data_IF_074006788192
#
_entry.id   IF_074006788192
#
_cell.length_a   1.000
_cell.length_b   1.000
_cell.length_c   1.000
_cell.angle_alpha   90.00
_cell.angle_beta   90.00
_cell.angle_gamma   90.00
#
_symmetry.space_group_name_H-M   'P 1'
#
loop_
_entity.id
_entity.type
_entity.pdbx_description
1 polymer ?
#
# COMPACT_ATOMS: atom_id res chain seq x y z
N UNK A 1 29.99 -20.68 0.07
CA UNK A 1 30.23 -20.33 1.47
C UNK A 1 30.99 -19.28 1.63
N UNK A 2 30.27 -17.88 2.03
CA UNK A 2 30.87 -16.84 1.83
C UNK A 2 32.26 -16.61 3.25
N UNK A 3 33.30 -15.92 3.15
CA UNK A 3 34.16 -15.68 4.03
C UNK A 3 33.69 -14.65 4.78
N UNK A 4 34.01 -14.23 6.18
CA UNK A 4 33.85 -12.58 7.01
C UNK A 4 34.00 -12.08 6.03
N UNK A 5 35.53 -11.53 5.75
CA UNK A 5 36.32 -11.06 4.31
C UNK A 5 35.38 -10.51 3.05
N UNK A 6 35.12 -11.65 2.58
CA UNK A 6 34.34 -11.76 1.09
C UNK A 6 32.77 -10.76 1.50
N UNK A 7 32.41 -10.76 2.52
CA UNK A 7 30.70 -10.46 3.09
C UNK A 7 31.23 -8.68 3.34
N UNK A 8 32.78 -8.41 4.32
CA UNK A 8 32.98 -7.39 4.01
C UNK A 8 33.30 -6.42 2.96
N UNK A 9 33.88 -7.17 2.16
CA UNK A 9 33.85 -6.33 0.54
C UNK A 9 32.98 -6.22 -0.38
N UNK A 10 32.15 -7.23 -0.21
CA UNK A 10 30.96 -7.00 -0.61
C UNK A 10 30.08 -5.75 -0.45
N UNK A 11 29.47 -5.29 0.81
CA UNK A 11 29.37 -4.30 1.81
C UNK A 11 29.80 -2.92 0.85
N UNK A 12 30.98 -3.26 1.22
CA UNK A 12 31.89 -1.75 0.78
C UNK A 12 32.08 -1.33 -0.90
N UNK A 13 31.43 -2.89 -1.71
CA UNK A 13 31.88 -2.44 -3.11
C UNK A 13 30.22 -1.71 -3.49
N UNK A 14 29.25 -2.46 -2.82
CA UNK A 14 28.01 -1.67 -3.07
C UNK A 14 27.79 -0.17 -2.94
N UNK A 15 28.09 -0.11 -1.07
CA UNK A 15 28.59 1.42 -0.95
C UNK A 15 29.28 2.18 -1.85
N UNK A 16 29.90 1.86 -2.43
CA UNK A 16 30.56 2.46 -3.51
C UNK A 16 30.41 2.72 -4.59
N UNK A 17 29.54 1.56 -5.49
CA UNK A 17 29.02 2.05 -6.53
C UNK A 17 27.61 2.71 -6.31
N UNK A 18 27.10 2.57 -5.38
CA UNK A 18 26.09 3.78 -4.77
C UNK A 18 26.70 5.23 -4.41
N UNK A 19 27.74 5.58 -4.47
CA UNK A 19 28.51 6.72 -3.67
C UNK A 19 27.68 6.94 -2.51
N UNK A 20 27.84 5.90 -1.55
CA UNK A 20 27.15 6.57 -0.56
C UNK A 20 28.09 6.72 0.87
N UNK A 21 28.23 7.20 1.77
CA UNK A 21 29.09 6.63 3.07
C UNK A 21 28.30 6.13 4.37
N UNK A 22 27.00 6.02 4.00
CA UNK A 22 25.97 5.12 4.45
C UNK A 22 25.22 4.31 4.02
N UNK A 23 24.85 3.17 4.20
CA UNK A 23 24.42 1.83 3.22
C UNK A 23 23.01 1.22 3.95
N UNK A 24 22.10 1.98 3.63
CA UNK A 24 20.86 1.03 3.75
C UNK A 24 20.69 -0.46 3.24
N UNK A 25 19.88 -1.16 4.75
CA UNK A 25 19.88 -2.83 4.74
C UNK A 25 19.00 -3.15 3.31
N UNK A 26 18.46 -2.11 2.95
CA UNK A 26 17.61 -2.49 2.02
C UNK A 26 18.13 -2.41 0.58
N UNK A 27 19.21 -1.11 0.48
CA UNK A 27 20.11 -1.12 -0.69
C UNK A 27 20.79 -2.03 -1.10
N UNK A 28 21.67 -2.40 -0.28
CA UNK A 28 22.66 -3.86 0.13
C UNK A 28 21.59 -4.97 -0.53
N UNK A 29 20.22 -5.12 -0.27
CA UNK A 29 19.49 -6.79 -0.86
C UNK A 29 19.39 -6.14 -2.11
N UNK A 30 18.75 -5.16 -2.51
CA UNK A 30 18.34 -4.89 -3.73
C UNK A 30 20.16 -4.74 -4.83
N UNK A 31 21.49 -4.41 -4.37
CA UNK A 31 22.83 -4.09 -5.15
C UNK A 31 23.61 -5.29 -5.03
N UNK A 32 23.53 -6.51 -3.65
CA UNK A 32 24.64 -7.43 -3.66
C UNK A 32 24.16 -8.86 -4.01
N UNK A 33 24.59 -9.77 -4.34
CA UNK A 33 24.94 -10.82 -4.48
C UNK A 33 25.08 -11.48 -3.60
N UNK A 34 24.85 -11.41 -2.66
CA UNK A 34 25.21 -12.45 -0.85
C UNK A 34 24.11 -12.00 -0.47
N UNK A 35 23.29 -13.03 0.04
CA UNK A 35 21.70 -12.48 0.54
C UNK A 35 22.20 -11.66 2.16
N UNK A 36 20.91 -11.27 2.35
CA UNK A 36 20.98 -10.66 3.89
C UNK A 36 21.11 -11.56 4.82
N UNK A 37 20.61 -12.83 4.78
CA UNK A 37 20.86 -13.67 5.84
C UNK A 37 22.07 -14.30 5.73
N UNK A 38 23.07 -14.53 5.06
CA UNK A 38 24.02 -14.97 5.21
C UNK A 38 25.41 -13.54 6.28
N UNK A 39 25.17 -12.29 5.68
CA UNK A 39 25.57 -10.99 6.36
C UNK A 39 25.33 -11.15 8.00
N UNK A 40 23.82 -11.50 8.19
CA UNK A 40 22.97 -11.54 9.61
C UNK A 40 23.96 -13.20 10.74
N UNK A 41 24.39 -14.09 9.63
CA UNK A 41 25.09 -15.18 10.04
C UNK A 41 26.48 -15.20 10.58
N UNK A 42 27.47 -14.47 9.38
CA UNK A 42 28.46 -14.28 9.90
C UNK A 42 28.91 -12.83 10.64
N UNK A 43 28.09 -11.40 10.52
CA UNK A 43 28.52 -10.26 10.98
C UNK A 43 27.79 -9.81 12.12
N UNK A 44 26.54 -10.93 12.18
CA UNK A 44 25.11 -9.86 13.50
C UNK A 44 24.30 -9.16 12.80
N UNK A 45 24.46 -7.83 13.27
CA UNK A 45 23.18 -7.03 13.15
C UNK A 45 23.58 -6.30 12.00
N UNK A 46 22.87 -5.90 11.04
CA UNK A 46 23.59 -5.04 9.79
C UNK A 46 24.42 -3.50 10.03
N UNK A 47 24.05 -3.23 11.25
CA UNK A 47 24.64 -2.06 11.72
C UNK A 47 26.25 -2.63 12.38
N UNK A 48 26.48 -3.94 12.67
CA UNK A 48 27.45 -4.59 12.93
C UNK A 48 28.48 -4.53 11.66
N UNK A 49 27.54 -5.38 10.89
CA UNK A 49 27.88 -5.62 9.37
C UNK A 49 28.70 -3.98 8.62
N UNK A 50 27.82 -3.12 8.67
CA UNK A 50 28.24 -2.10 8.31
C UNK A 50 29.31 -1.10 8.48
N UNK A 51 29.47 -1.24 10.38
CA UNK A 51 30.79 -1.07 11.02
C UNK A 51 32.17 -1.64 10.60
N UNK A 52 31.75 -2.82 10.86
CA UNK A 52 33.16 -3.66 9.65
C UNK A 52 33.35 -3.66 8.42
N UNK A 53 32.57 -2.80 7.72
CA UNK A 53 32.91 -2.04 6.70
C UNK A 53 33.22 -0.90 6.43
N UNK A 54 33.12 0.06 7.77
CA UNK A 54 34.00 1.42 7.76
C UNK A 54 32.59 2.08 6.97
N UNK A 55 31.85 1.25 7.19
CA UNK A 55 30.57 2.95 6.56
C UNK A 55 30.28 3.46 7.86
N UNK A 56 29.85 5.10 7.82
CA UNK A 56 29.22 6.00 8.35
C UNK A 56 27.63 5.65 8.29
N UNK A 57 27.31 5.40 10.23
CA UNK A 57 25.53 4.99 10.32
C UNK A 57 25.18 6.45 10.27
N UNK A 58 23.48 6.45 9.68
CA UNK A 58 22.82 7.55 10.02
C UNK A 58 22.81 7.95 11.53
N UNK A 59 22.89 8.84 11.30
CA UNK A 59 22.97 10.11 12.46
C UNK A 59 21.35 9.34 13.42
N UNK A 60 21.74 9.15 14.77
CA UNK A 60 20.32 8.68 15.55
C UNK A 60 20.19 6.88 15.48
N UNK A 61 21.22 6.22 14.71
CA UNK A 61 21.60 4.63 15.31
C UNK A 61 23.01 4.61 16.51
N UNK A 62 22.38 4.99 17.46
CA UNK A 62 23.58 4.60 18.34
C UNK A 62 23.48 2.75 18.53
N UNK A 63 24.67 2.63 18.84
CA UNK A 63 24.61 0.95 19.20
C UNK A 63 23.88 0.27 20.09
N UNK A 64 23.17 0.82 21.11
CA UNK A 64 22.26 0.59 22.16
C UNK A 64 21.28 -0.14 22.20
N UNK A 65 20.59 -0.66 21.12
CA UNK A 65 19.17 -1.07 21.18
C UNK A 65 19.11 -2.06 22.29
N UNK A 66 19.31 -1.28 23.72
CA UNK A 66 19.00 -2.13 24.64
C UNK A 66 17.09 -1.21 25.04
N UNK A 67 16.57 -1.99 25.21
CA UNK A 67 14.39 -0.75 25.40
C UNK A 67 15.10 -0.70 27.04
N UNK A 68 15.94 -1.13 27.66
CA UNK A 68 16.24 -0.28 28.90
C UNK A 68 17.05 1.08 29.15
N UNK A 69 17.46 1.40 28.55
CA UNK A 69 18.50 2.44 28.21
C UNK A 69 17.69 3.81 27.41
N UNK A 70 16.99 3.56 26.73
CA UNK A 70 15.88 4.74 26.29
C UNK A 70 15.00 5.27 28.42
N UNK A 71 14.78 6.77 28.35
CA UNK A 71 14.41 7.24 29.34
C UNK A 71 12.81 6.79 29.01
N UNK A 72 12.12 6.28 29.68
CA UNK A 72 10.57 6.49 29.82
C UNK A 72 9.99 7.56 29.27
N UNK A 73 10.56 9.04 29.48
CA UNK A 73 10.15 9.92 29.17
C UNK A 73 10.02 10.11 27.33
N UNK A 74 10.97 9.82 27.56
CA UNK A 74 11.55 10.04 25.62
C UNK A 74 10.87 9.08 24.68
N UNK A 75 10.29 7.95 25.13
CA UNK A 75 9.20 7.07 24.64
C UNK A 75 7.99 7.72 24.35
N UNK A 76 7.34 8.20 25.88
CA UNK A 76 6.18 8.79 25.30
C UNK A 76 5.80 10.30 25.36
N UNK A 77 7.17 10.82 25.07
CA UNK A 77 6.92 12.58 24.01
C UNK A 77 7.37 11.94 22.81
N UNK A 78 7.66 10.61 22.27
CA UNK A 78 7.41 10.44 20.91
C UNK A 78 6.08 10.21 20.77
N UNK A 79 5.30 8.81 21.57
CA UNK A 79 4.11 9.23 21.32
C UNK A 79 3.00 10.38 21.26
N UNK A 80 3.64 11.15 21.85
CA UNK A 80 2.40 12.78 21.82
C UNK A 80 3.10 13.08 20.61
N UNK A 81 4.74 13.04 20.17
CA UNK A 81 4.51 13.67 18.73
C UNK A 81 3.96 13.26 17.92
N UNK A 82 3.56 11.60 17.65
CA UNK A 82 3.15 11.10 16.56
C UNK A 82 1.62 11.47 16.94
N UNK A 83 0.66 11.78 17.83
CA UNK A 83 -0.53 11.94 18.14
C UNK A 83 -0.53 13.28 17.08
N UNK A 84 0.54 14.45 17.80
CA UNK A 84 0.20 15.94 17.11
C UNK A 84 0.37 15.45 15.41
N UNK A 85 1.32 14.78 15.20
CA UNK A 85 1.38 14.69 13.51
C UNK A 85 0.18 14.18 12.73
N UNK A 86 -0.59 13.22 13.60
CA UNK A 86 -2.00 12.48 12.76
C UNK A 86 -2.94 12.87 13.37
N UNK A 87 -3.48 13.98 14.58
CA UNK A 87 -4.23 14.68 15.42
C UNK A 87 -4.99 12.82 15.81
N UNK A 88 -4.64 11.96 15.91
CA UNK A 88 -5.25 11.10 16.51
C UNK A 88 -4.28 10.06 17.10
N UNK A 89 -4.70 9.03 18.13
CA UNK A 89 -3.48 8.09 18.68
C UNK A 89 -2.79 7.32 17.78
N UNK A 90 -1.90 7.49 17.69
CA UNK A 90 -1.23 6.23 17.27
C UNK A 90 -1.31 5.15 17.27
N UNK A 91 -1.17 4.45 15.95
CA UNK A 91 -1.76 2.80 15.75
C UNK A 91 -0.19 2.36 15.64
N UNK A 92 0.11 1.27 15.71
CA UNK A 92 1.13 0.30 15.78
C UNK A 92 1.82 0.55 14.03
N UNK A 93 1.07 0.70 13.47
CA UNK A 93 1.29 0.84 11.88
C UNK A 93 2.06 2.48 11.93
N UNK A 94 1.74 3.53 12.52
CA UNK A 94 1.98 4.67 12.38
C UNK A 94 3.07 4.72 13.06
N UNK A 95 3.41 4.05 14.33
CA UNK A 95 4.63 3.93 15.06
C UNK A 95 5.62 3.01 14.19
N UNK A 96 5.80 2.35 13.43
CA UNK A 96 6.45 1.79 12.34
C UNK A 96 6.89 2.32 11.48
N UNK A 97 6.00 3.75 10.84
CA UNK A 97 5.94 4.05 9.94
C UNK A 97 6.91 5.27 9.70
N UNK A 98 5.97 5.91 11.15
CA UNK A 98 6.71 7.02 11.28
C UNK A 98 7.43 7.69 12.52
N UNK A 99 7.73 6.78 13.30
CA UNK A 99 8.31 6.89 15.03
C UNK A 99 9.62 6.45 14.72
N UNK A 100 10.21 7.13 15.52
CA UNK A 100 11.37 6.88 16.11
C UNK A 100 11.97 5.47 16.76
N UNK A 101 10.85 5.04 17.55
CA UNK A 101 11.04 3.93 17.96
C UNK A 101 10.57 2.85 17.63
N UNK A 102 11.24 1.61 17.33
CA UNK A 102 10.07 0.32 17.44
C UNK A 102 8.70 0.06 18.21
N UNK A 103 8.05 -0.63 17.77
CA UNK A 103 6.53 -1.29 18.47
C UNK A 103 7.52 -1.78 19.93
N UNK A 104 8.12 -2.46 19.79
CA UNK A 104 9.15 -3.15 21.32
C UNK A 104 9.30 -2.59 21.97
N UNK A 105 10.13 -1.20 21.98
CA UNK A 105 10.38 -0.36 22.93
C UNK A 105 8.90 0.07 23.81
N UNK A 106 8.04 0.25 23.02
CA UNK A 106 6.87 0.10 24.14
C UNK A 106 5.96 -0.86 24.41
N UNK A 107 5.76 -1.74 23.68
CA UNK A 107 5.08 -3.04 24.55
C UNK A 107 6.14 -3.85 25.31
N UNK A 108 7.61 -3.92 25.56
CA UNK A 108 8.22 -4.16 26.36
C UNK A 108 7.95 -3.90 27.50
N UNK A 109 7.77 -2.36 27.96
CA UNK A 109 7.79 -1.98 29.18
C UNK A 109 6.21 -1.47 29.61
N UNK A 110 5.42 -1.43 28.71
CA UNK A 110 4.04 -1.33 28.98
C UNK A 110 2.92 -1.97 28.86
N UNK A 111 3.57 -3.19 28.17
CA UNK A 111 2.77 -4.50 27.82
C UNK A 111 2.40 -3.69 26.69
N UNK A 112 1.88 -3.27 26.81
CA UNK A 112 0.95 -2.99 24.93
C UNK A 112 1.03 -1.35 24.82
N UNK A 113 0.83 -0.82 23.71
CA UNK A 113 0.82 0.29 22.51
C UNK A 113 -0.27 1.05 23.29
N UNK A 114 -1.33 0.69 23.92
CA UNK A 114 -2.79 1.22 24.51
C UNK A 114 -1.96 1.71 25.89
N UNK A 115 -1.69 0.62 26.84
CA UNK A 115 -0.55 0.98 28.20
C UNK A 115 0.62 2.33 27.74
N UNK A 116 1.11 2.21 26.96
CA UNK A 116 1.87 3.28 27.02
C UNK A 116 1.44 4.29 26.44
N UNK A 117 0.56 4.78 25.71
CA UNK A 117 0.02 6.04 25.20
C UNK A 117 -1.15 6.07 26.77
N UNK A 118 -1.93 5.88 27.40
CA UNK A 118 -2.36 5.67 29.07
C UNK A 118 -1.72 6.39 29.44
N UNK A 119 -0.45 6.11 30.08
CA UNK A 119 0.58 6.05 30.80
C UNK A 119 1.20 7.67 29.74
N UNK A 120 1.31 7.90 28.62
CA UNK A 120 2.05 9.16 28.32
C UNK A 120 0.84 10.03 28.37
N UNK A 121 -0.68 9.81 28.30
CA UNK A 121 -1.94 10.95 28.73
C UNK A 121 -1.50 11.50 30.47
N UNK A 122 -1.15 10.40 30.64
CA UNK A 122 -0.72 10.56 32.51
C UNK A 122 -0.06 11.60 32.80
N UNK A 123 1.14 11.48 32.02
CA UNK A 123 2.37 12.35 31.77
C UNK A 123 2.22 13.50 31.52
N UNK A 124 1.44 13.71 30.50
CA UNK A 124 1.51 15.15 29.08
C UNK A 124 -0.22 15.13 29.31
N UNK A 125 -0.99 15.24 30.44
CA UNK A 125 -2.57 15.90 29.68
C UNK A 125 -2.89 17.15 29.19
N UNK A 126 -2.09 17.70 28.73
CA UNK A 126 -2.02 18.85 27.91
C UNK A 126 -1.92 18.33 26.70
N UNK A 127 -1.28 17.76 26.30
CA UNK A 127 -0.58 17.29 25.01
C UNK A 127 -1.26 16.49 24.18
N UNK A 128 -2.56 15.70 24.89
CA UNK A 128 -3.60 14.89 24.21
C UNK A 128 -4.69 15.57 23.95
N UNK A 129 -4.97 17.10 24.78
CA UNK A 129 -6.10 17.75 24.21
C UNK A 129 -6.21 17.72 22.79
N UNK A 130 -7.80 18.18 22.57
CA UNK A 130 -7.78 18.74 21.16
C UNK A 130 -7.60 19.84 21.37
N UNK A 131 -6.20 20.05 20.45
CA UNK A 131 -6.16 21.73 19.91
C UNK A 131 -7.07 22.34 19.54
N UNK A 132 -8.13 22.99 20.75
CA UNK A 132 -8.98 23.91 20.48
C UNK A 132 -8.61 24.97 19.39
N UNK A 133 -9.58 24.47 18.02
CA UNK A 133 -8.72 24.96 16.97
C UNK A 133 -8.51 26.49 17.20
N UNK A 134 -7.42 26.81 17.27
CA UNK A 134 -6.78 28.52 16.54
C UNK A 134 -7.07 28.49 15.13
N UNK A 135 -7.51 29.27 14.68
CA UNK A 135 -7.77 30.23 13.52
C UNK A 135 -6.82 29.72 13.33
N UNK A 136 -6.29 29.15 11.95
CA UNK A 136 -4.86 28.89 11.73
C UNK A 136 -4.69 30.32 11.42
N UNK A 137 -2.77 30.74 11.79
CA UNK A 137 -2.80 31.90 12.04
C UNK A 137 -2.56 32.54 10.33
N UNK A 138 -2.70 33.74 10.43
CA UNK A 138 -3.54 34.41 8.69
C UNK A 138 -1.72 34.47 8.50
N UNK A 139 -0.92 33.71 8.22
CA UNK A 139 -0.35 33.83 6.87
C UNK A 139 -1.10 33.57 5.82
N UNK A 140 -1.12 35.02 4.95
CA UNK A 140 -1.59 35.04 3.56
C UNK A 140 -1.22 33.35 3.09
N UNK A 141 -2.02 32.54 3.13
CA UNK A 141 -1.60 31.12 2.23
C UNK A 141 -0.99 31.64 0.85
N UNK A 142 -0.11 31.82 0.83
CA UNK A 142 0.29 31.32 -0.77
C UNK A 142 -0.72 29.97 -0.47
N UNK A 143 -1.61 30.69 -1.81
CA UNK A 143 -2.81 29.54 -2.23
C UNK A 143 -1.96 28.43 -3.07
N UNK A 144 -1.49 27.56 -1.93
CA UNK A 144 -0.35 25.88 -2.27
C UNK A 144 -1.48 25.86 -3.45
N UNK A 145 -1.69 25.62 -4.97
CA UNK A 145 -1.77 25.43 -5.40
C UNK A 145 -2.66 23.84 -5.44
N UNK A 146 -4.01 23.62 -4.52
CA UNK A 146 -4.86 22.07 -4.54
C UNK A 146 -5.45 21.88 -5.85
N UNK A 147 -5.21 23.22 -6.68
CA UNK A 147 -5.42 22.20 -7.72
C UNK A 147 -5.12 21.07 -8.13
N UNK A 148 -5.72 19.76 -8.14
CA UNK A 148 -5.02 19.07 -8.85
C UNK A 148 -3.97 18.57 -9.35
N UNK A 149 -2.84 17.85 -9.78
CA UNK A 149 -1.54 18.01 -10.51
C UNK A 149 -2.05 17.67 -11.78
N UNK A 150 -2.48 18.58 -12.74
CA UNK A 150 -2.39 17.75 -13.91
C UNK A 150 -1.21 17.80 -14.85
N UNK A 151 -0.77 16.75 -15.11
CA UNK A 151 0.47 16.48 -16.10
C UNK A 151 -0.71 15.88 -16.91
N UNK A 152 -0.06 16.66 -18.08
CA UNK A 152 -0.46 16.80 -19.80
C UNK A 152 0.90 16.43 -20.10
N UNK A 153 0.42 14.73 -20.79
CA UNK A 153 1.66 13.99 -21.82
C UNK A 153 1.32 14.98 -23.15
N UNK A 154 2.41 14.29 -23.59
CA UNK A 154 2.55 14.95 -24.99
C UNK A 154 1.78 13.81 -25.65
N UNK A 155 1.09 14.00 -26.37
CA UNK A 155 0.59 12.85 -27.39
C UNK A 155 1.40 12.69 -28.98
N UNK A 156 1.16 11.54 -29.35
CA UNK A 156 1.27 11.62 -30.81
C UNK A 156 -0.08 11.98 -31.47
N UNK A 157 -0.43 12.25 -31.96
CA UNK A 157 -1.38 12.80 -33.19
C UNK A 157 -1.54 11.54 -34.47
N UNK A 158 -2.64 10.80 -34.70
CA UNK A 158 -2.90 10.32 -36.18
C UNK A 158 -3.24 11.22 -37.26
N UNK A 159 -2.55 10.95 -38.37
CA UNK A 159 -2.70 11.58 -39.66
C UNK A 159 -4.01 11.84 -39.87
N UNK A 160 -4.89 10.73 -40.04
CA UNK A 160 -6.41 10.80 -40.11
C UNK A 160 -7.08 10.04 -39.31
N UNK A 161 -7.90 11.05 -38.40
CA UNK A 161 -8.88 10.72 -37.38
C UNK A 161 -10.09 10.16 -38.20
N UNK A 162 -9.95 8.83 -37.56
CA UNK A 162 -11.77 7.85 -37.89
C UNK A 162 -12.71 8.34 -36.95
N UNK A 163 -13.41 8.86 -37.89
CA UNK A 163 -15.27 9.40 -36.89
C UNK A 163 -15.66 7.52 -36.84
N UNK A 164 -16.18 7.67 -35.41
CA UNK A 164 -16.39 6.31 -35.13
C UNK A 164 -17.53 6.60 -34.25
N UNK A 165 -19.13 6.05 -34.53
CA UNK A 165 -20.09 6.44 -33.57
C UNK A 165 -20.23 5.93 -32.07
N UNK A 166 -19.90 6.23 -31.71
CA UNK A 166 -20.01 5.77 -30.28
C UNK A 166 -21.39 6.27 -28.99
N UNK A 167 -21.57 4.51 -28.47
CA UNK A 167 -22.73 4.10 -27.75
C UNK A 167 -22.16 4.65 -26.43
N UNK A 168 -22.95 5.54 -25.76
CA UNK A 168 -22.98 5.99 -24.26
C UNK A 168 -24.42 5.52 -23.96
N UNK A 169 -23.98 5.06 -22.33
CA UNK A 169 -25.22 4.51 -20.99
C UNK A 169 -25.34 5.22 -20.36
N UNK A 170 -25.94 4.89 -19.79
CA UNK A 170 -26.97 5.93 -18.90
C UNK A 170 -26.23 6.84 -18.36
N UNK A 171 -26.21 8.34 -17.53
CA UNK A 171 -25.65 9.31 -16.92
C UNK A 171 -24.88 8.82 -14.88
N UNK A 172 -23.20 8.65 -15.15
CA UNK A 172 -23.14 7.94 -14.07
C UNK A 172 -22.47 9.02 -13.10
N UNK A 173 -21.33 9.79 -13.47
CA UNK A 173 -20.33 10.86 -13.49
C UNK A 173 -19.96 10.56 -11.87
N UNK A 174 -19.47 9.10 -11.93
CA UNK A 174 -18.18 8.58 -11.14
C UNK A 174 -16.77 8.92 -11.49
N UNK A 175 -15.96 9.32 -10.92
CA UNK A 175 -14.42 9.63 -10.96
C UNK A 175 -13.69 10.47 -12.07
N UNK A 176 -14.90 10.69 -12.91
CA UNK A 176 -14.74 11.34 -14.46
C UNK A 176 -14.98 10.23 -15.24
N UNK A 177 -15.49 8.84 -14.91
CA UNK A 177 -16.59 8.60 -16.06
C UNK A 177 -17.59 9.16 -16.08
N UNK A 178 -18.27 9.98 -16.97
CA UNK A 178 -19.54 9.81 -17.28
C UNK A 178 -20.71 9.41 -17.50
N UNK A 179 -20.57 8.02 -17.84
CA UNK A 179 -21.90 7.08 -18.70
C UNK A 179 -21.32 5.94 -18.32
N UNK A 180 -22.74 5.03 -17.89
CA UNK A 180 -22.26 3.54 -17.61
C UNK A 180 -21.93 3.01 -18.66
N UNK A 181 -20.95 1.74 -18.52
CA UNK A 181 -20.20 1.10 -19.91
C UNK A 181 -21.99 0.53 -20.26
N UNK A 182 -21.32 0.36 -21.62
CA UNK A 182 -22.58 -0.33 -22.66
C UNK A 182 -21.66 -1.60 -23.37
N UNK A 183 -20.43 -2.32 -22.54
CA UNK A 183 -20.04 -3.45 -23.09
C UNK A 183 -19.41 -3.88 -21.69
N UNK A 184 -18.50 -5.27 -22.10
CA UNK A 184 -17.51 -5.78 -21.25
C UNK A 184 -16.18 -4.72 -20.45
N UNK A 185 -15.75 -3.99 -21.87
CA UNK A 185 -14.34 -3.60 -21.52
C UNK A 185 -14.51 -2.52 -20.93
N UNK A 186 -15.76 -1.71 -21.02
CA UNK A 186 -15.95 -0.55 -20.11
C UNK A 186 -16.15 -1.04 -18.66
N UNK A 187 -16.69 -1.90 -18.54
CA UNK A 187 -16.99 -3.03 -16.86
C UNK A 187 -15.46 -3.62 -16.01
N UNK A 188 -15.01 -4.21 -17.17
CA UNK A 188 -13.44 -4.28 -17.56
C UNK A 188 -12.91 -3.52 -16.62
N UNK A 189 -12.50 -2.00 -17.01
CA UNK A 189 -11.92 -0.71 -17.63
C UNK A 189 -12.47 -0.15 -15.76
N UNK A 190 -13.98 -0.22 -15.46
CA UNK A 190 -14.49 0.64 -14.46
C UNK A 190 -13.72 -0.41 -13.02
N UNK A 191 -14.00 -1.75 -13.23
CA UNK A 191 -13.69 -2.35 -12.29
C UNK A 191 -11.57 -2.61 -11.45
N UNK A 192 -11.01 -2.05 -13.15
CA UNK A 192 -9.90 -1.72 -12.91
C UNK A 192 -9.51 -0.43 -12.33
N UNK A 193 -10.08 0.18 -11.85
CA UNK A 193 -10.41 1.61 -11.28
C UNK A 193 -10.46 1.59 -10.20
N UNK A 194 -11.52 0.69 -9.64
CA UNK A 194 -11.91 0.33 -8.12
C UNK A 194 -10.83 -0.58 -7.55
N UNK A 195 -10.56 -1.51 -8.11
CA UNK A 195 -10.11 -3.26 -7.90
C UNK A 195 -9.37 -3.16 -6.82
N UNK A 196 -8.43 -1.86 -6.53
CA UNK A 196 -7.30 -2.01 -5.10
C UNK A 196 -8.42 -1.73 -4.10
N UNK A 197 -8.95 -0.37 -4.08
CA UNK A 197 -10.00 -0.18 -3.10
C UNK A 197 -11.07 -1.54 -2.79
N UNK A 198 -11.63 -1.94 -3.58
CA UNK A 198 -11.99 -3.22 -3.13
C UNK A 198 -11.40 -4.76 -2.66
N UNK A 199 -9.68 -4.33 -2.64
CA UNK A 199 -9.73 -5.31 -2.38
C UNK A 199 -8.64 -6.46 -3.12
N UNK A 200 -8.43 -6.19 -4.54
CA UNK A 200 -7.92 -7.34 -5.34
C UNK A 200 -6.60 -6.36 -6.06
N UNK A 201 -6.20 -7.31 -6.02
CA UNK A 201 -4.82 -7.34 -7.26
C UNK A 201 -5.19 -8.11 -8.54
N UNK A 202 -4.49 -7.49 -9.39
CA UNK A 202 -4.99 -7.70 -10.54
C UNK A 202 -3.46 -8.25 -11.49
N UNK A 203 -3.43 -9.58 -11.58
CA UNK A 203 -2.22 -10.15 -12.00
C UNK A 203 -1.52 -10.13 -13.97
N UNK A 204 -3.02 -10.24 -13.99
CA UNK A 204 -3.10 -10.69 -15.89
C UNK A 204 -4.66 -10.02 -16.57
N UNK A 205 -4.74 -9.49 -17.61
CA UNK A 205 -5.89 -9.32 -17.92
C UNK A 205 -5.92 -9.87 -20.24
N UNK A 206 -6.85 -10.39 -20.02
CA UNK A 206 -6.84 -10.80 -21.40
C UNK A 206 -8.45 -10.44 -22.11
N UNK A 207 -8.08 -10.15 -23.48
CA UNK A 207 -9.59 -10.65 -24.31
C UNK A 207 -9.70 -12.38 -24.10
N UNK A 208 -9.72 -12.64 -23.83
CA UNK A 208 -9.95 -14.48 -23.50
C UNK A 208 -10.49 -15.17 -22.59
N UNK A 209 -10.85 -15.89 -22.45
CA UNK A 209 -11.34 -16.68 -20.77
C UNK A 209 -10.23 -17.07 -20.29
N UNK A 210 -10.12 -17.12 -18.81
CA UNK A 210 -10.58 -15.96 -18.10
C UNK A 210 -9.81 -14.38 -18.58
N UNK A 211 -11.00 -13.92 -18.25
CA UNK A 211 -10.51 -12.35 -18.84
C UNK A 211 -9.65 -11.71 -17.50
N UNK A 212 -9.35 -11.85 -16.78
CA UNK A 212 -8.34 -11.70 -15.60
C UNK A 212 -8.22 -12.36 -14.42
N UNK A 213 -6.60 -12.43 -14.12
CA UNK A 213 -6.77 -13.04 -12.80
C UNK A 213 -5.87 -12.29 -12.06
N UNK A 214 -5.79 -12.88 -10.51
CA UNK A 214 -5.13 -12.13 -9.63
C UNK A 214 -5.71 -12.77 -8.30
N UNK A 215 -5.34 -11.41 -7.24
CA UNK A 215 -5.54 -12.08 -5.66
C UNK A 215 -6.38 -10.91 -5.28
N UNK A 216 -7.52 -11.78 -4.08
CA UNK A 216 -8.41 -10.50 -3.58
C UNK A 216 -8.49 -11.13 -2.09
N UNK A 217 -8.29 -9.95 -1.18
CA UNK A 217 -7.68 -10.18 0.14
C UNK A 217 -9.72 -11.12 0.95
N UNK A 218 -9.71 -11.91 1.55
CA UNK A 218 -10.75 -12.57 1.75
C UNK A 218 -10.81 -12.70 3.44
N UNK A 219 -9.72 -12.68 4.30
CA UNK A 219 -9.27 -12.37 5.54
C UNK A 219 -8.29 -11.28 5.89
N UNK A 220 -9.35 -10.31 6.32
CA UNK A 220 -8.57 -9.43 7.01
C UNK A 220 -7.32 -9.65 7.89
N UNK A 221 -8.03 -10.87 9.41
CA UNK A 221 -7.71 -10.70 10.39
C UNK A 221 -6.43 -11.85 10.15
N UNK A 222 -6.38 -12.68 9.59
CA UNK A 222 -5.02 -13.60 8.54
C UNK A 222 -4.08 -12.98 7.83
N UNK A 223 -4.46 -11.85 7.34
CA UNK A 223 -3.82 -11.24 6.03
C UNK A 223 -3.65 -11.75 4.75
N UNK A 224 -4.57 -13.41 4.42
CA UNK A 224 -4.58 -13.93 3.58
C UNK A 224 -5.76 -13.06 2.56
N UNK A 225 -4.80 -14.10 1.27
CA UNK A 225 -5.03 -14.08 0.29
C UNK A 225 -5.33 -14.62 -0.94
N UNK A 226 -6.70 -14.92 -1.83
CA UNK A 226 -7.39 -16.04 -2.33
C UNK A 226 -7.36 -15.41 -4.23
N UNK A 227 -6.54 -16.81 -4.80
CA UNK A 227 -6.14 -16.36 -5.96
C UNK A 227 -7.17 -16.55 -6.61
N UNK A 228 -7.55 -15.69 -8.09
CA UNK A 228 -9.41 -16.15 -8.61
C UNK A 228 -8.68 -15.71 -10.40
N UNK A 229 -9.58 -16.26 -10.54
CA UNK A 229 -10.15 -15.94 -12.10
C UNK A 229 -11.28 -15.44 -12.29
N UNK A 230 -11.43 -14.40 -13.08
CA UNK A 230 -12.40 -13.26 -12.77
C UNK A 230 -12.78 -13.25 -14.97
N UNK A 231 -14.24 -13.56 -14.49
CA UNK A 231 -15.34 -13.11 -15.85
C UNK A 231 -15.62 -11.85 -16.04
N UNK A 232 -16.02 -10.89 -16.58
CA UNK A 232 -16.58 -9.82 -16.73
C UNK A 232 -17.71 -9.89 -17.96
N UNK A 233 -19.02 -9.30 -17.43
CA UNK A 233 -20.00 -9.38 -18.41
C UNK A 233 -20.91 -7.84 -18.14
N UNK A 234 -22.03 -7.59 -18.92
CA UNK A 234 -22.74 -6.55 -19.02
C UNK A 234 -23.63 -7.13 -17.82
N UNK A 235 -24.06 -8.09 -18.18
CA UNK A 235 -25.07 -8.80 -17.20
C UNK A 235 -25.14 -10.32 -17.17
N UNK A 236 -25.08 -10.33 -15.88
CA UNK A 236 -24.53 -11.53 -14.96
C UNK A 236 -25.68 -12.67 -15.80
N UNK A 237 -26.52 -12.34 -16.04
CA UNK A 237 -28.03 -13.75 -17.04
C UNK A 237 -26.82 -14.33 -17.91
N UNK A 238 -25.95 -13.11 -18.73
CA UNK A 238 -25.16 -13.93 -20.27
C UNK A 238 -24.33 -14.82 -19.42
N UNK A 239 -23.82 -15.34 -18.30
CA UNK A 239 -22.71 -15.98 -17.80
C UNK A 239 -23.23 -17.77 -18.18
N UNK A 240 -22.15 -18.20 -19.15
CA UNK A 240 -22.70 -19.43 -19.20
C UNK A 240 -21.30 -20.45 -19.34
N UNK A 241 -21.58 -21.17 -18.36
CA UNK A 241 -20.01 -21.87 -18.19
C UNK A 241 -19.40 -22.95 -19.33
N UNK A 242 -18.78 -23.04 -19.41
CA UNK A 242 -17.55 -23.56 -20.53
C UNK A 242 -17.34 -25.02 -20.27
N UNK A 243 -19.02 -25.77 -21.13
CA UNK A 243 -18.98 -27.41 -20.87
C UNK A 243 -18.20 -28.01 -21.38
N UNK A 244 -18.14 -27.68 -22.74
CA UNK A 244 -17.34 -28.11 -23.69
C UNK A 244 -15.83 -28.06 -23.63
N UNK A 245 -15.15 -26.53 -23.63
CA UNK A 245 -13.34 -26.70 -23.65
C UNK A 245 -13.04 -27.30 -22.08
N UNK A 246 -13.82 -27.92 -21.84
CA UNK A 246 -13.08 -28.31 -20.30
C UNK A 246 -12.72 -27.12 -19.26
N UNK A 247 -12.61 -25.94 -19.27
CA UNK A 247 -12.24 -24.93 -18.95
C UNK A 247 -12.92 -24.63 -17.47
N UNK A 248 -12.58 -25.12 -16.27
CA UNK A 248 -13.11 -24.90 -15.28
C UNK A 248 -13.53 -23.44 -14.83
N UNK A 249 -14.78 -23.24 -14.10
CA UNK A 249 -15.45 -22.10 -14.15
C UNK A 249 -14.31 -20.95 -13.56
N UNK A 250 -15.21 -19.86 -13.50
CA UNK A 250 -14.64 -18.53 -12.90
C UNK A 250 -14.40 -18.40 -11.80
N UNK A 251 -13.71 -18.21 -10.98
CA UNK A 251 -14.08 -17.71 -9.05
C UNK A 251 -14.89 -16.81 -8.91
N UNK A 252 -15.02 -15.45 -9.89
CA UNK A 252 -16.02 -14.27 -10.05
C UNK A 252 -15.80 -14.16 -11.00
N UNK A 253 -17.07 -13.51 -11.17
CA UNK A 253 -18.22 -12.66 -12.53
C UNK A 253 -18.25 -11.63 -11.91
N UNK A 254 -17.37 -10.69 -12.50
CA UNK A 254 -17.73 -8.66 -12.49
C UNK A 254 -18.82 -8.56 -13.31
N UNK A 255 -19.75 -7.86 -13.27
CA UNK A 255 -20.53 -7.30 -13.83
C UNK A 255 -21.21 -5.92 -14.10
N UNK A 256 -21.67 -5.01 -14.45
CA UNK A 256 -22.77 -3.89 -14.82
C UNK A 256 -23.53 -4.22 -13.71
N UNK A 257 -24.88 -4.89 -14.32
CA UNK A 257 -25.85 -5.46 -13.76
C UNK A 257 -26.11 -6.91 -13.13
N UNK A 258 -26.45 -7.06 -12.06
CA UNK A 258 -26.78 -8.10 -11.79
C UNK A 258 -28.17 -8.95 -12.27
N UNK A 259 -28.56 -9.78 -12.74
CA UNK A 259 -30.30 -9.75 -13.23
C UNK A 259 -30.29 -11.37 -13.01
N UNK A 260 -29.64 -12.07 -12.43
CA UNK A 260 -29.58 -13.81 -12.53
C UNK A 260 -30.10 -13.73 -11.15
N UNK A 261 -31.41 -15.03 -11.08
CA UNK A 261 -31.70 -15.46 -10.30
C UNK A 261 -30.87 -16.35 -9.06
N UNK A 262 -30.26 -17.29 -9.81
CA UNK A 262 -29.04 -18.59 -9.49
C UNK A 262 -28.27 -18.92 -10.32
N UNK A 263 -27.00 -17.11 -9.87
CA UNK A 263 -26.11 -17.67 -10.87
C UNK A 263 -24.66 -18.68 -10.43
N UNK A 264 -24.34 -19.84 -11.32
CA UNK A 264 -22.98 -20.76 -10.16
C UNK A 264 -22.04 -20.09 -9.91
N UNK A 265 -21.90 -19.29 -10.16
CA UNK A 265 -20.38 -18.02 -9.72
C UNK A 265 -20.83 -17.22 -8.73
N UNK A 266 -19.89 -17.01 -7.99
CA UNK A 266 -19.81 -15.58 -7.02
C UNK A 266 -19.98 -14.58 -8.22
N UNK A 267 -20.86 -13.40 -7.87
CA UNK A 267 -21.20 -11.91 -8.67
C UNK A 267 -20.88 -11.00 -7.76
N UNK A 268 -19.85 -10.10 -8.50
CA UNK A 268 -19.65 -8.80 -7.98
C UNK A 268 -20.48 -7.26 -9.18
N UNK A 269 -21.42 -6.98 -8.57
CA UNK A 269 -22.04 -5.84 -9.51
C UNK A 269 -21.51 -4.93 -9.23
N UNK A 270 -21.07 -4.41 -10.00
CA UNK A 270 -20.60 -3.04 -10.24
C UNK A 270 -21.01 -1.40 -10.17
N UNK A 271 -22.43 -1.52 -10.48
CA UNK A 271 -23.35 -0.78 -10.49
C UNK A 271 -24.01 -0.43 -8.85
N UNK A 272 -24.11 -1.19 -8.16
CA UNK A 272 -24.37 -1.31 -6.03
C UNK A 272 -22.78 -0.72 -5.98
N UNK A 273 -21.89 -0.50 -6.48
CA UNK A 273 -20.96 -0.62 -5.43
C UNK A 273 -20.33 0.57 -5.78
N UNK A 274 -20.52 0.98 -7.32
CA UNK A 274 -20.75 2.77 -7.68
C UNK A 274 -21.41 3.77 -6.97
N UNK A 275 -22.73 3.49 -6.88
CA UNK A 275 -23.64 4.15 -5.68
C UNK A 275 -23.06 4.09 -4.59
N UNK A 276 -22.74 3.05 -3.97
CA UNK A 276 -22.15 3.24 -2.32
C UNK A 276 -21.03 3.68 -2.43
N UNK A 277 -20.03 3.57 -3.04
CA UNK A 277 -19.17 4.76 -3.11
C UNK A 277 -19.12 6.24 -3.96
N UNK A 278 -19.86 6.45 -3.99
CA UNK A 278 -20.57 7.65 -5.11
C UNK A 278 -21.27 8.60 -4.27
N UNK A 279 -22.04 7.92 -3.07
CA UNK A 279 -22.59 8.45 -1.65
C UNK A 279 -21.89 8.85 -0.90
#
# INVERSE_FOLDING_TARGET
>A
MYSREEIIREIQKVAAGLGVRYLKQQDFILNSTIPINTVKYHLGTWAQAAKSAGLEMPRGYSQEENPELVQDDELLRELVRLYRLGGKPPTADIVKAHGAFSLEYYTSRWQSLERALWKARELFPDAFQPVAAAPPPNVPASEADTSPIRLIPQTIKPKRPVKVERRLGEPVDFRGIRYAPVDRDGVLFLFGMLATELGFELEFVSSERPHAEGRRYFDVRREQWKHLRVEFLLKSSTYTPDQESGREPCDLLVCWEHDSEDCPVEVLELKSVVREIGE
#
